data_IF_916144093919
#
_entry.id   IF_916144093919
#
_cell.length_a   1.000
_cell.length_b   1.000
_cell.length_c   1.000
_cell.angle_alpha   90.00
_cell.angle_beta   90.00
_cell.angle_gamma   90.00
#
_symmetry.space_group_name_H-M   'P 1'
#
loop_
_entity.id
_entity.type
_entity.pdbx_description
1 polymer ?
#
# COMPACT_ATOMS: atom_id res chain seq x y z
N UNK A 1 -8.84 -9.58 -10.26
CA UNK A 1 -9.71 -9.68 -9.27
C UNK A 1 -11.20 -10.39 -10.53
N UNK A 2 -11.97 -9.66 -11.09
CA UNK A 2 -12.74 -10.21 -11.83
C UNK A 2 -12.79 -11.67 -12.48
N UNK A 3 -11.76 -11.84 -13.11
CA UNK A 3 -11.68 -13.15 -14.25
C UNK A 3 -11.49 -13.95 -13.01
N UNK A 4 -10.59 -13.80 -11.91
CA UNK A 4 -10.71 -14.84 -10.98
C UNK A 4 -12.08 -15.27 -10.54
N UNK A 5 -12.53 -14.48 -10.00
CA UNK A 5 -13.71 -14.86 -9.35
C UNK A 5 -14.59 -15.21 -10.28
N UNK A 6 -14.68 -15.04 -11.53
CA UNK A 6 -15.44 -15.42 -12.63
C UNK A 6 -15.49 -17.25 -12.79
N UNK A 7 -14.06 -17.11 -12.44
CA UNK A 7 -13.13 -18.63 -12.82
C UNK A 7 -13.64 -19.82 -11.72
N UNK A 8 -13.76 -18.90 -10.41
CA UNK A 8 -14.38 -19.42 -9.07
C UNK A 8 -15.43 -20.08 -9.35
N UNK A 9 -16.46 -19.02 -9.77
CA UNK A 9 -18.03 -19.25 -9.53
C UNK A 9 -18.24 -20.11 -10.86
N UNK A 10 -17.77 -20.29 -12.03
CA UNK A 10 -18.28 -20.85 -13.14
C UNK A 10 -18.08 -21.43 -14.01
N UNK A 11 -15.91 -21.79 -13.78
CA UNK A 11 -15.19 -22.80 -14.08
C UNK A 11 -14.70 -22.01 -15.70
N UNK A 12 -14.97 -20.92 -16.20
CA UNK A 12 -15.13 -19.72 -17.38
C UNK A 12 -14.15 -19.04 -17.35
N UNK A 13 -13.19 -18.33 -18.18
CA UNK A 13 -12.37 -18.08 -18.48
C UNK A 13 -10.83 -17.93 -17.47
N UNK A 14 -10.51 -18.99 -17.79
CA UNK A 14 -9.41 -19.64 -16.85
C UNK A 14 -8.11 -19.09 -18.23
N UNK A 15 -8.39 -18.94 -19.27
CA UNK A 15 -7.27 -18.82 -20.25
C UNK A 15 -7.21 -16.91 -20.02
N UNK A 16 -8.57 -16.41 -20.08
CA UNK A 16 -8.54 -14.82 -19.40
C UNK A 16 -7.62 -14.44 -18.34
N UNK A 17 -7.84 -15.22 -17.30
CA UNK A 17 -7.51 -15.04 -16.18
C UNK A 17 -5.86 -15.46 -15.90
N UNK A 18 -5.52 -16.42 -16.67
CA UNK A 18 -4.09 -16.42 -17.15
C UNK A 18 -3.21 -15.27 -17.61
N UNK A 19 -3.92 -14.89 -18.73
CA UNK A 19 -3.79 -13.74 -19.46
C UNK A 19 -3.28 -12.31 -18.87
N UNK A 20 -4.48 -11.79 -18.38
CA UNK A 20 -4.74 -10.99 -17.06
C UNK A 20 -3.41 -11.19 -15.56
N UNK A 21 -3.61 -12.63 -15.16
CA UNK A 21 -2.41 -12.24 -14.22
C UNK A 21 -0.92 -12.42 -14.99
N UNK A 22 -0.87 -12.78 -16.04
CA UNK A 22 0.70 -12.52 -16.65
C UNK A 22 1.22 -11.40 -16.94
N UNK A 23 0.01 -10.39 -17.39
CA UNK A 23 0.37 -8.87 -18.23
C UNK A 23 0.48 -7.94 -16.45
N UNK A 24 -0.32 -8.45 -15.41
CA UNK A 24 -0.29 -7.77 -14.54
C UNK A 24 0.86 -7.86 -13.79
N UNK A 25 1.32 -9.16 -13.82
CA UNK A 25 2.51 -9.28 -12.93
C UNK A 25 4.01 -8.61 -13.54
N UNK A 26 4.24 -8.43 -15.04
CA UNK A 26 5.11 -8.01 -16.01
C UNK A 26 4.78 -6.32 -15.56
N UNK A 27 3.57 -6.15 -15.84
CA UNK A 27 3.61 -4.60 -15.39
C UNK A 27 4.18 -4.31 -14.00
N UNK A 28 3.92 -5.38 -12.82
CA UNK A 28 4.16 -5.19 -11.87
C UNK A 28 5.98 -4.68 -11.40
N UNK A 29 6.19 -5.61 -12.58
CA UNK A 29 8.13 -6.28 -12.52
C UNK A 29 8.66 -4.74 -13.11
N UNK A 30 8.46 -4.52 -14.12
CA UNK A 30 8.68 -3.60 -14.79
C UNK A 30 8.73 -1.56 -14.03
N UNK A 31 7.71 -1.94 -13.15
CA UNK A 31 7.30 -0.82 -12.43
C UNK A 31 8.70 -0.89 -10.91
N UNK A 32 9.16 -2.14 -10.73
CA UNK A 32 10.32 -2.38 -9.77
C UNK A 32 9.46 -2.15 -8.42
N UNK A 33 8.23 -1.79 -7.85
CA UNK A 33 7.73 -2.00 -6.94
C UNK A 33 7.24 -2.65 -6.15
N UNK A 34 7.69 -3.22 -5.22
CA UNK A 34 7.67 -4.66 -4.14
C UNK A 34 6.74 -4.73 -3.54
N UNK A 35 6.04 -3.89 -3.28
CA UNK A 35 4.67 -3.79 -2.72
C UNK A 35 3.02 -4.33 -3.57
N UNK A 36 2.91 -3.48 -4.61
CA UNK A 36 1.98 -3.70 -5.48
C UNK A 36 2.05 -5.52 -5.92
N UNK A 37 3.02 -6.01 -5.77
CA UNK A 37 2.97 -7.94 -6.34
C UNK A 37 2.35 -8.52 -4.99
N UNK A 38 3.01 -7.99 -3.80
CA UNK A 38 2.22 -8.60 -2.64
C UNK A 38 0.57 -8.44 -2.39
N UNK A 39 0.09 -6.97 -2.52
CA UNK A 39 -0.93 -6.41 -2.68
C UNK A 39 -1.67 -6.97 -3.35
N UNK A 40 -1.35 -8.11 -5.04
CA UNK A 40 -2.11 -8.29 -6.03
C UNK A 40 -2.60 -9.44 -5.19
N UNK A 41 -1.41 -10.44 -4.54
CA UNK A 41 -1.36 -11.93 -3.86
C UNK A 41 -2.70 -11.81 -2.74
N UNK A 42 -2.65 -10.95 -1.83
CA UNK A 42 -3.74 -10.86 -0.67
C UNK A 42 -5.09 -10.55 -1.90
N UNK A 43 -4.81 -9.69 -2.33
CA UNK A 43 -6.17 -9.23 -3.54
C UNK A 43 -6.88 -10.43 -3.60
N UNK A 44 -6.11 -11.48 -4.37
CA UNK A 44 -6.65 -12.59 -4.70
C UNK A 44 -7.46 -13.75 -3.66
N UNK A 45 -6.51 -13.72 -2.73
CA UNK A 45 -6.71 -14.36 -1.40
C UNK A 45 -8.01 -14.05 -0.82
N UNK A 46 -8.77 -12.52 -0.76
CA UNK A 46 -9.73 -11.74 -0.90
C UNK A 46 -10.69 -12.54 -1.77
N UNK A 47 -10.40 -12.45 -2.95
CA UNK A 47 -11.26 -12.75 -3.89
C UNK A 47 -11.60 -14.05 -4.11
N UNK A 48 -11.13 -15.03 -3.53
CA UNK A 48 -10.98 -16.64 -2.82
C UNK A 48 -12.17 -16.68 -2.00
N UNK A 49 -11.89 -15.63 -0.33
CA UNK A 49 -12.46 -15.88 0.49
C UNK A 49 -14.08 -15.34 0.21
N UNK A 50 -14.25 -14.37 -0.96
CA UNK A 50 -15.77 -13.78 -1.00
C UNK A 50 -16.33 -15.01 -1.73
N UNK A 51 -15.71 -16.48 -2.48
CA UNK A 51 -16.79 -17.36 -2.78
C UNK A 51 -16.27 -18.73 -2.01
N UNK A 52 -15.24 -18.79 -1.31
CA UNK A 52 -15.51 -19.99 -0.77
C UNK A 52 -14.89 -19.42 0.84
N UNK A 53 -15.21 -20.99 1.28
CA UNK A 53 -14.48 -20.83 2.83
C UNK A 53 -12.99 -21.44 2.34
N UNK A 54 -12.15 -20.25 2.96
CA UNK A 54 -11.15 -20.51 3.43
C UNK A 54 -10.85 -21.30 4.53
N UNK A 55 -9.81 -22.81 4.01
CA UNK A 55 -9.42 -23.44 5.43
C UNK A 55 -8.21 -22.67 5.88
N UNK A 56 -8.19 -23.19 6.89
CA UNK A 56 -6.54 -22.56 7.94
C UNK A 56 -5.05 -22.98 6.68
N UNK A 57 -5.43 -24.13 5.83
CA UNK A 57 -4.02 -24.93 5.56
C UNK A 57 -3.76 -23.67 4.05
N UNK A 58 -4.88 -23.12 3.71
CA UNK A 58 -4.99 -21.73 2.05
C UNK A 58 -4.16 -20.40 3.26
N UNK A 59 -4.94 -20.05 4.25
CA UNK A 59 -4.49 -18.63 4.44
C UNK A 59 -3.10 -19.49 4.96
N UNK A 60 -2.32 -20.51 5.57
CA UNK A 60 -0.70 -21.01 5.74
C UNK A 60 -0.21 -20.86 4.55
N UNK A 61 -0.42 -21.64 3.57
CA UNK A 61 -0.06 -21.59 2.17
C UNK A 61 0.63 -20.54 1.71
N UNK A 62 -0.74 -19.46 1.83
CA UNK A 62 -0.47 -17.87 1.07
C UNK A 62 0.40 -17.22 1.77
N UNK A 63 0.47 -17.28 3.19
CA UNK A 63 1.13 -16.38 3.85
C UNK A 63 2.63 -16.85 3.56
N UNK A 64 2.70 -17.91 3.54
CA UNK A 64 4.21 -18.65 3.16
C UNK A 64 4.47 -18.38 1.76
N UNK A 65 3.76 -18.11 1.13
CA UNK A 65 4.39 -18.20 -0.52
C UNK A 65 4.33 -16.60 -0.63
N UNK A 66 3.41 -15.66 0.00
CA UNK A 66 3.87 -13.97 0.12
C UNK A 66 5.30 -14.06 0.61
N UNK A 67 5.66 -14.83 2.34
CA UNK A 67 6.63 -14.44 2.41
C UNK A 67 7.77 -14.79 1.83
N UNK A 68 7.97 -15.94 1.08
CA UNK A 68 9.14 -16.62 -0.03
C UNK A 68 9.42 -15.70 -0.60
N UNK A 69 7.80 -14.73 -1.69
CA UNK A 69 8.39 -13.95 -2.66
C UNK A 69 9.02 -12.94 -2.05
N UNK A 70 8.49 -12.33 -1.13
CA UNK A 70 9.18 -11.19 -0.24
C UNK A 70 10.69 -11.91 -0.31
N UNK A 71 10.93 -12.57 0.67
CA UNK A 71 12.53 -12.88 0.70
C UNK A 71 13.45 -13.55 -0.41
N UNK A 72 12.69 -13.92 -1.65
CA UNK A 72 13.38 -14.04 -2.90
C UNK A 72 13.63 -12.52 -3.97
N UNK A 73 12.49 -11.61 -3.90
CA UNK A 73 13.18 -10.90 -4.15
C UNK A 73 14.20 -9.53 -3.28
N UNK A 74 14.21 -9.80 -1.81
CA UNK A 74 15.64 -9.49 -1.19
C UNK A 74 16.98 -9.79 -1.50
N UNK A 75 17.15 -11.31 -1.74
CA UNK A 75 18.18 -11.56 -2.26
C UNK A 75 18.24 -11.61 -3.70
N UNK A 76 17.50 -11.56 -4.57
CA UNK A 76 17.65 -10.68 -5.95
C UNK A 76 18.38 -9.29 -5.89
N UNK A 77 17.70 -8.72 -5.08
CA UNK A 77 17.81 -6.94 -5.72
C UNK A 77 19.17 -6.83 -4.69
N UNK A 78 19.16 -7.20 -3.50
CA UNK A 78 20.62 -6.88 -2.78
C UNK A 78 22.04 -7.96 -2.71
N UNK A 79 22.03 -8.79 -3.39
CA UNK A 79 23.21 -9.34 -3.99
C UNK A 79 24.51 -9.42 -2.68
N UNK A 80 23.46 -10.34 -2.00
CA UNK A 80 24.37 -9.80 -0.62
C UNK A 80 25.92 -10.89 -0.71
N UNK A 81 26.90 -10.28 -0.32
CA UNK A 81 28.22 -11.19 -0.07
C UNK A 81 28.13 -11.64 1.81
N UNK A 82 27.12 -11.75 2.65
CA UNK A 82 27.49 -11.94 3.45
C UNK A 82 25.98 -11.91 4.59
N UNK A 83 25.67 -13.17 5.30
CA UNK A 83 24.58 -13.54 5.49
C UNK A 83 23.82 -12.85 6.82
N UNK A 84 24.73 -12.29 7.36
CA UNK A 84 24.69 -11.52 8.81
C UNK A 84 23.84 -9.97 8.14
N UNK A 85 24.52 -9.69 7.13
CA UNK A 85 23.79 -8.04 6.33
C UNK A 85 22.36 -8.27 6.12
N UNK A 86 22.29 -9.86 5.68
CA UNK A 86 20.72 -10.04 4.86
C UNK A 86 19.73 -10.16 6.35
N UNK A 87 19.97 -10.65 7.63
CA UNK A 87 19.04 -10.83 8.49
C UNK A 87 19.06 -8.96 9.43
N UNK A 88 19.88 -8.08 9.57
CA UNK A 88 20.03 -6.96 9.32
C UNK A 88 19.01 -6.15 8.66
N UNK A 89 19.36 -5.69 7.59
CA UNK A 89 18.29 -5.23 6.31
C UNK A 89 17.03 -5.76 7.19
N UNK A 90 16.63 -7.30 7.21
CA UNK A 90 15.21 -7.66 6.94
C UNK A 90 14.50 -6.83 8.78
N UNK A 91 15.20 -7.12 9.55
CA UNK A 91 14.85 -6.37 11.24
C UNK A 91 14.63 -4.59 10.51
N UNK A 92 15.58 -4.33 10.36
CA UNK A 92 15.59 -3.05 9.79
C UNK A 92 14.83 -1.87 8.52
N UNK A 93 14.02 -2.97 8.25
CA UNK A 93 13.13 -2.96 7.05
C UNK A 93 11.46 -2.96 7.99
N UNK A 94 11.43 -4.02 8.68
CA UNK A 94 9.99 -4.74 9.81
C UNK A 94 9.79 -3.26 10.38
N UNK A 95 10.92 -2.93 11.22
CA UNK A 95 10.77 -1.90 12.43
C UNK A 95 11.06 -0.80 12.56
N UNK A 96 12.20 -0.60 12.01
CA UNK A 96 13.10 0.73 11.90
C UNK A 96 12.31 1.78 10.58
N UNK A 97 12.47 1.31 9.53
CA UNK A 97 12.02 1.85 8.39
C UNK A 97 10.78 2.53 8.65
N UNK A 98 9.85 1.86 8.92
CA UNK A 98 8.07 2.25 9.05
C UNK A 98 8.25 3.47 10.02
N UNK A 99 8.92 3.24 10.54
CA UNK A 99 8.77 4.44 12.18
C UNK A 99 10.02 5.72 11.74
N UNK A 100 10.97 5.81 11.01
CA UNK A 100 11.62 6.63 10.43
C UNK A 100 10.93 8.01 10.07
N UNK A 101 9.65 7.37 8.97
CA UNK A 101 8.93 8.58 8.77
C UNK A 101 7.91 9.57 9.75
N UNK A 102 8.09 8.81 10.76
CA UNK A 102 6.88 9.64 11.98
C UNK A 102 7.71 10.98 12.52
N UNK A 103 9.31 9.78 13.04
CA UNK A 103 10.14 10.71 13.50
C UNK A 103 11.29 11.78 12.48
N UNK A 104 10.97 11.66 11.40
CA UNK A 104 11.52 12.77 10.28
C UNK A 104 9.88 13.91 10.53
N UNK A 105 8.94 13.32 10.72
CA UNK A 105 7.37 14.41 10.53
C UNK A 105 7.45 14.89 12.19
N UNK A 106 7.68 14.51 13.12
CA UNK A 106 8.21 15.14 14.26
C UNK A 106 9.24 15.91 14.25
N UNK A 107 10.26 16.04 13.87
CA UNK A 107 11.62 16.47 13.94
C UNK A 107 11.46 17.64 12.85
N UNK A 108 10.81 17.67 11.78
CA UNK A 108 10.72 18.64 10.77
C UNK A 108 9.64 19.61 11.07
N UNK A 109 8.52 19.14 11.43
CA UNK A 109 7.35 19.69 11.80
C UNK A 109 7.01 19.99 12.92
N UNK A 110 7.70 19.78 14.06
CA UNK A 110 8.12 20.53 15.33
C UNK A 110 8.70 22.09 15.17
N UNK A 111 9.48 22.33 14.31
CA UNK A 111 10.50 23.79 13.44
C UNK A 111 9.76 24.34 12.84
N UNK A 112 8.65 23.68 11.67
CA UNK A 112 8.74 24.01 10.73
C UNK A 112 7.08 24.01 10.57
N UNK A 113 6.14 25.03 9.91
CA UNK A 113 4.61 24.91 9.95
C UNK A 113 4.19 23.88 9.15
N UNK A 114 3.09 23.00 9.52
CA UNK A 114 2.77 22.38 9.35
C UNK A 114 2.15 22.56 7.91
N UNK A 115 2.14 21.30 6.75
CA UNK A 115 1.53 21.62 5.15
C UNK A 115 -0.19 22.10 5.29
N UNK A 116 -0.90 21.91 5.85
CA UNK A 116 -2.48 21.54 6.46
C UNK A 116 -2.80 21.01 5.23
N UNK A 117 -3.47 21.27 3.91
CA UNK A 117 -4.30 20.82 2.60
C UNK A 117 -3.80 21.46 1.71
N UNK A 118 -3.00 21.35 1.82
CA UNK A 118 -1.57 22.26 0.26
C UNK A 118 -0.89 21.02 -0.43
N UNK A 119 -0.71 20.46 0.21
CA UNK A 119 -0.18 18.92 0.20
C UNK A 119 -1.44 17.81 -0.62
N UNK A 120 -2.80 18.04 -0.40
CA UNK A 120 -4.02 17.39 -0.90
C UNK A 120 -3.99 17.46 -2.01
N UNK A 121 -3.55 16.33 -3.14
CA UNK A 121 -3.73 16.14 -4.67
C UNK A 121 -5.86 15.39 -4.82
N UNK A 122 -6.17 16.70 -4.24
CA UNK A 122 -7.55 16.93 -4.56
C UNK A 122 -7.86 16.93 -6.51
N UNK A 123 -9.32 16.64 -6.46
CA UNK A 123 -10.25 16.34 -8.04
C UNK A 123 -10.14 17.96 -8.40
N UNK A 124 -10.48 18.53 -7.47
CA UNK A 124 -10.31 19.84 -7.71
C UNK A 124 -8.82 21.03 -8.31
N UNK A 125 -7.80 20.81 -7.89
CA UNK A 125 -6.34 20.35 -8.30
C UNK A 125 -6.27 19.86 -9.69
N UNK A 126 -6.42 19.23 -9.79
CA UNK A 126 -6.73 18.36 -11.26
C UNK A 126 -7.30 19.07 -12.25
N UNK A 127 -8.30 19.20 -12.32
CA UNK A 127 -9.23 20.24 -12.96
C UNK A 127 -8.53 21.87 -13.32
N UNK A 128 -8.09 22.51 -12.12
CA UNK A 128 -7.58 23.63 -12.22
C UNK A 128 -5.85 23.74 -12.83
N UNK A 129 -5.63 22.89 -12.87
CA UNK A 129 -3.92 22.56 -12.71
C UNK A 129 -2.97 23.28 -12.05
N UNK A 130 -3.86 23.45 -10.84
CA UNK A 130 -2.78 23.61 -9.70
C UNK A 130 -1.85 22.66 -9.34
N UNK A 131 -0.74 22.79 -9.66
CA UNK A 131 0.38 21.98 -8.73
C UNK A 131 0.19 21.94 -7.25
N UNK A 132 -0.33 20.68 -6.61
CA UNK A 132 -0.20 20.42 -5.09
C UNK A 132 1.49 20.69 -4.31
N UNK A 133 1.47 21.28 -3.57
CA UNK A 133 2.80 21.47 -2.17
C UNK A 133 3.03 19.94 -2.76
N UNK A 134 4.48 20.02 -2.45
CA UNK A 134 4.90 18.57 -2.09
C UNK A 134 4.88 17.57 -0.89
N UNK A 135 4.95 16.34 -1.20
CA UNK A 135 4.12 15.49 -0.10
C UNK A 135 5.28 15.57 1.28
N UNK A 136 4.87 15.16 2.32
CA UNK A 136 5.78 15.54 3.73
C UNK A 136 6.71 14.15 3.04
N UNK A 137 6.56 13.33 2.72
CA UNK A 137 7.45 12.02 2.34
C UNK A 137 8.40 12.84 1.11
N UNK A 138 8.26 13.33 0.56
CA UNK A 138 8.91 14.21 -0.48
C UNK A 138 9.69 15.23 0.19
N UNK A 139 9.81 16.28 1.12
CA UNK A 139 10.36 16.88 1.91
C UNK A 139 11.27 15.89 2.77
N UNK A 140 10.67 14.78 3.43
CA UNK A 140 12.09 14.04 3.85
C UNK A 140 13.14 13.57 3.60
N UNK A 141 13.01 13.48 2.29
CA UNK A 141 13.77 12.57 1.44
C UNK A 141 14.65 13.49 0.87
N UNK A 142 14.48 14.76 0.72
CA UNK A 142 15.67 15.94 0.04
C UNK A 142 15.77 16.34 1.20
N UNK A 143 15.17 16.39 2.74
CA UNK A 143 15.96 16.73 3.68
C UNK A 143 17.35 15.91 4.20
N UNK A 144 16.46 14.76 4.88
CA UNK A 144 16.92 13.59 5.43
C UNK A 144 17.98 12.71 4.26
N UNK A 145 17.68 12.63 3.08
CA UNK A 145 18.62 11.46 2.46
C UNK A 145 18.77 11.70 0.99
N UNK A 146 19.22 13.09 1.21
CA UNK A 146 19.85 13.89 0.15
C UNK A 146 20.58 12.55 -0.73
N UNK A 147 21.50 11.83 -0.45
CA UNK A 147 21.82 10.84 -1.22
C UNK A 147 20.84 9.73 -2.13
N UNK A 148 19.74 9.67 -1.55
CA UNK A 148 19.03 8.84 -1.94
C UNK A 148 18.00 9.37 -3.46
N UNK A 149 18.12 10.33 -3.10
CA UNK A 149 17.47 11.39 -4.01
C UNK A 149 18.47 11.33 -5.26
N UNK A 150 19.92 11.36 -5.30
CA UNK A 150 20.56 11.30 -5.83
C UNK A 150 20.31 10.09 -6.92
N UNK A 151 19.84 9.09 -5.92
CA UNK A 151 20.22 7.90 -6.78
C UNK A 151 18.89 7.44 -7.33
N UNK A 152 17.78 8.17 -7.30
CA UNK A 152 16.23 8.23 -7.32
C UNK A 152 15.44 7.59 -6.57
N UNK A 153 15.58 8.00 -5.60
CA UNK A 153 14.32 7.91 -4.26
C UNK A 153 13.81 9.17 -4.26
N UNK A 154 12.50 8.85 -4.66
CA UNK A 154 11.40 10.11 -4.26
C UNK A 154 10.41 10.08 -3.37
N UNK A 155 10.72 8.92 -2.69
CA UNK A 155 9.24 8.99 -1.03
C UNK A 155 9.88 8.16 0.02
N UNK A 156 9.71 8.70 0.96
CA UNK A 156 10.50 7.93 2.36
C UNK A 156 8.65 7.48 2.89
N UNK A 157 8.52 6.23 2.87
CA UNK A 157 7.22 5.83 2.92
C UNK A 157 7.35 5.32 4.51
N UNK A 158 6.20 5.22 5.07
CA UNK A 158 5.92 5.21 6.61
C UNK A 158 4.58 5.16 7.05
N UNK A 159 4.37 4.93 8.56
CA UNK A 159 3.10 5.01 9.21
C UNK A 159 2.31 6.16 8.79
N UNK A 160 0.73 5.68 8.36
CA UNK A 160 -0.34 7.14 8.12
C UNK A 160 0.37 8.38 9.30
N UNK A 161 0.30 8.02 10.22
CA UNK A 161 0.43 9.44 11.65
C UNK A 161 1.53 10.32 11.07
N UNK A 162 2.90 9.51 10.02
CA UNK A 162 3.36 10.62 9.85
C UNK A 162 2.88 12.02 8.86
N UNK A 163 2.23 11.37 7.88
CA UNK A 163 1.46 12.36 7.55
C UNK A 163 0.30 13.28 7.52
N UNK A 164 -0.51 12.57 8.65
CA UNK A 164 -1.92 13.33 9.68
C UNK A 164 -0.87 14.31 10.36
N UNK A 165 -0.04 14.19 11.20
CA UNK A 165 1.11 14.82 11.69
C UNK A 165 1.89 15.97 10.58
N UNK A 166 2.02 15.27 10.08
CA UNK A 166 2.92 16.92 8.83
C UNK A 166 1.62 17.90 8.42
N UNK A 167 0.44 17.56 8.38
CA UNK A 167 -0.50 18.10 7.87
C UNK A 167 -1.36 19.22 9.30
N UNK A 168 -1.42 18.91 10.31
CA UNK A 168 -2.23 19.07 10.77
C UNK A 168 -1.49 18.91 12.63
N UNK A 169 -0.45 18.47 12.48
CA UNK A 169 0.05 18.02 13.77
C UNK A 169 -0.64 16.87 14.57
N UNK A 170 -0.34 17.12 16.59
CA UNK A 170 -1.28 16.46 17.08
C UNK A 170 -2.33 16.16 16.76
N UNK A 171 -3.38 16.90 17.07
CA UNK A 171 -4.67 17.05 16.47
C UNK A 171 -5.01 16.33 15.13
N UNK A 172 -4.04 16.20 13.92
CA UNK A 172 -3.99 15.60 13.02
C UNK A 172 -3.78 13.94 13.08
N UNK A 173 -3.13 13.74 13.93
CA UNK A 173 -3.22 11.81 14.49
C UNK A 173 -4.41 11.46 14.94
N UNK A 174 -5.09 12.81 16.05
CA UNK A 174 -6.31 11.85 16.41
C UNK A 174 -7.27 11.72 15.41
N UNK A 175 -7.32 12.96 14.90
CA UNK A 175 -8.61 12.89 14.11
C UNK A 175 -8.67 12.38 12.61
N UNK A 176 -7.27 12.25 12.42
CA UNK A 176 -7.03 11.23 11.29
C UNK A 176 -7.03 10.00 11.24
N UNK A 177 -6.94 9.41 12.57
CA UNK A 177 -7.30 8.45 12.86
C UNK A 177 -8.85 7.48 13.02
N UNK A 178 -9.54 8.62 13.07
CA UNK A 178 -10.74 8.45 13.25
C UNK A 178 -11.32 9.00 12.07
N UNK A 179 -10.66 9.39 11.31
CA UNK A 179 -11.34 9.84 9.90
C UNK A 179 -11.14 8.28 8.89
N UNK A 180 -9.69 7.95 9.11
CA UNK A 180 -9.51 6.68 8.51
C UNK A 180 -10.31 5.17 8.72
N UNK A 181 -10.41 5.23 9.79
CA UNK A 181 -11.36 4.13 10.51
C UNK A 181 -12.81 4.77 10.56
N UNK A 182 -13.38 5.60 10.65
CA UNK A 182 -14.97 5.99 9.81
C UNK A 182 -14.83 5.54 8.34
N UNK A 183 -14.04 6.58 7.65
CA UNK A 183 -14.63 6.03 6.20
C UNK A 183 -14.16 4.73 5.58
N UNK A 184 -13.25 3.82 6.44
CA UNK A 184 -13.12 2.19 6.12
C UNK A 184 -14.12 1.53 6.35
N UNK A 185 -14.94 2.00 7.55
CA UNK A 185 -15.96 1.23 8.52
C UNK A 185 -17.22 1.52 7.35
N UNK A 186 -17.68 2.75 6.63
CA UNK A 186 -18.74 2.93 6.26
C UNK A 186 -18.49 2.29 4.49
N UNK A 187 -17.53 2.28 4.06
CA UNK A 187 -16.80 1.03 2.75
C UNK A 187 -17.26 -0.16 3.21
N UNK A 188 -16.96 -0.76 4.00
CA UNK A 188 -16.84 -2.21 4.88
C UNK A 188 -18.46 -2.57 4.93
N UNK A 189 -19.29 -1.08 5.42
CA UNK A 189 -20.79 -1.77 5.21
C UNK A 189 -21.77 -1.19 4.15
N UNK A 190 -20.71 -0.57 3.59
CA UNK A 190 -21.89 -0.46 2.29
C UNK A 190 -21.31 -1.80 1.16
N UNK A 191 -20.52 -2.34 1.01
CA UNK A 191 -19.95 -3.62 0.71
C UNK A 191 -20.71 -4.75 1.36
N UNK A 192 -21.35 -4.58 2.56
CA UNK A 192 -21.77 -5.71 2.87
C UNK A 192 -23.10 -6.33 2.76
N UNK A 193 -24.06 -4.54 2.96
CA UNK A 193 -24.81 -4.45 2.68
C UNK A 193 -25.56 -4.82 1.30
N UNK A 194 -24.40 -4.69 0.15
CA UNK A 194 -25.00 -5.11 -1.54
C UNK A 194 -25.20 -6.62 -1.60
N UNK A 195 -25.99 -6.99 -2.28
CA UNK A 195 -25.84 -7.66 -3.27
C UNK A 195 -24.21 -8.70 -4.09
N UNK A 196 -24.06 -9.77 -3.23
CA UNK A 196 -23.34 -10.81 -3.50
C UNK A 196 -22.41 -11.19 -5.34
N UNK A 197 -23.05 -9.96 -5.88
CA UNK A 197 -22.94 -9.83 -7.53
C UNK A 197 -21.12 -9.80 -7.65
N UNK A 198 -20.84 -10.74 -8.84
CA UNK A 198 -18.91 -10.86 -9.61
C UNK A 198 -18.53 -9.44 -9.38
N UNK A 199 -19.06 -8.09 -9.63
CA UNK A 199 -18.83 -7.16 -9.99
C UNK A 199 -18.93 -6.82 -8.37
N UNK A 200 -19.39 -7.11 -7.57
CA UNK A 200 -19.52 -5.69 -6.05
C UNK A 200 -18.20 -6.91 -5.13
N UNK A 201 -18.17 -8.48 -5.59
CA UNK A 201 -17.06 -9.25 -4.70
C UNK A 201 -16.02 -8.63 -5.54
N UNK A 202 -15.81 -8.43 -6.92
CA UNK A 202 -14.51 -7.69 -7.43
C UNK A 202 -13.49 -6.57 -6.80
N UNK A 203 -14.45 -5.80 -6.69
CA UNK A 203 -14.69 -3.87 -6.10
C UNK A 203 -13.98 -4.48 -4.89
N UNK A 204 -14.98 -4.84 -4.13
CA UNK A 204 -14.47 -5.14 -2.49
C UNK A 204 -13.08 -5.90 -2.27
N UNK A 205 -12.99 -7.21 -3.47
CA UNK A 205 -12.07 -7.11 -3.41
C UNK A 205 -10.80 -6.45 -3.63
N UNK A 206 -10.50 -5.79 -4.78
CA UNK A 206 -9.86 -4.44 -5.31
C UNK A 206 -9.96 -3.22 -3.86
N UNK A 207 -10.62 -3.26 -3.06
CA UNK A 207 -11.09 -1.76 -2.53
C UNK A 207 -9.77 -2.25 -0.77
N UNK A 208 -10.00 -3.64 -0.34
CA UNK A 208 -9.79 -3.95 0.69
C UNK A 208 -8.03 -3.84 0.47
N UNK A 209 -7.59 -4.49 -0.47
CA UNK A 209 -6.13 -4.60 -1.23
C UNK A 209 -5.76 -2.44 -1.44
N UNK A 210 -6.67 -1.97 -1.90
CA UNK A 210 -6.15 -0.28 -1.71
C UNK A 210 -6.28 0.37 -0.42
N UNK A 211 -7.37 -0.25 0.78
CA UNK A 211 -6.96 0.41 1.63
C UNK A 211 -6.20 -0.13 2.56
N UNK A 212 -5.74 -1.18 2.96
CA UNK A 212 -4.62 -1.71 2.97
C UNK A 212 -3.62 -0.68 2.86
N UNK A 213 -3.29 -0.49 1.43
CA UNK A 213 -2.39 0.41 1.08
C UNK A 213 -2.54 1.57 1.35
N UNK A 214 -3.50 2.25 1.48
CA UNK A 214 -3.99 3.50 2.16
C UNK A 214 -3.89 3.94 3.31
N UNK A 215 -3.33 2.78 4.66
CA UNK A 215 -2.83 3.18 5.78
C UNK A 215 -1.55 3.87 5.63
N UNK A 216 -0.53 3.69 4.76
CA UNK A 216 0.36 4.83 4.33
C UNK A 216 0.23 6.24 3.65
N UNK A 217 -0.59 6.04 2.91
CA UNK A 217 -0.86 7.65 2.30
C UNK A 217 -2.57 8.44 2.62
N UNK A 218 -2.32 8.75 3.24
CA UNK A 218 -3.23 10.12 3.72
C UNK A 218 -3.56 11.30 2.74
N UNK A 219 -2.65 11.38 2.46
CA UNK A 219 -2.29 12.81 1.18
C UNK A 219 -3.10 12.18 -0.41
N UNK A 220 -3.54 11.01 -0.25
CA UNK A 220 -3.79 10.38 -1.53
C UNK A 220 -5.07 9.89 -1.75
N UNK A 221 -6.15 10.00 -0.09
CA UNK A 221 -7.26 9.69 0.01
C UNK A 221 -7.94 10.91 -0.64
#
# INVERSE_FOLDING_TARGET
>A
YYCFISYLKFKKHFFIFIITLFLSMLTLIINGEKAPLVFYFLGLLVSYSSVKDISKKIYFFALLLIFSLIFLMYIILFQFDSSDYLLYILIERLFIAQEAAVFYAADYFSSHNVLGLSSMDTIFNKLLNITPAPRASEIFMYQYLPTMVENGGWNVNGFFAHETFSNFGYIGVVFGSFYGGIVNSLLCIFFRTRKKTLLTMSFYSFFIVSVTTVISNFNAM
#
